data_IF_477470776317
#
_entry.id   IF_477470776317
#
_cell.length_a   1.000
_cell.length_b   1.000
_cell.length_c   1.000
_cell.angle_alpha   90.00
_cell.angle_beta   90.00
_cell.angle_gamma   90.00
#
_symmetry.space_group_name_H-M   'P 1'
#
loop_
_entity.id
_entity.type
_entity.pdbx_description
1 polymer ?
#
# COMPACT_ATOMS: atom_id res chain seq x y z
N UNK A 1 3.40 21.13 5.28
CA UNK A 1 4.66 20.62 5.84
C UNK A 1 5.13 19.13 5.47
N UNK A 2 6.22 18.98 4.52
CA UNK A 2 6.74 18.04 4.29
C UNK A 2 7.07 17.39 5.89
N UNK A 3 6.22 16.01 6.49
CA UNK A 3 6.16 15.70 7.80
C UNK A 3 7.18 14.44 7.61
N UNK A 4 8.13 14.43 6.58
CA UNK A 4 9.06 13.44 6.89
C UNK A 4 10.27 14.55 6.23
N UNK A 5 11.40 15.07 6.61
CA UNK A 5 12.41 15.81 6.34
C UNK A 5 13.12 15.34 5.33
N UNK A 6 13.25 14.35 5.43
CA UNK A 6 14.33 13.22 4.98
C UNK A 6 13.63 12.83 3.34
N UNK A 7 14.47 12.26 2.26
CA UNK A 7 13.79 11.63 0.97
C UNK A 7 13.06 10.36 1.43
N UNK A 8 12.23 10.13 1.49
CA UNK A 8 11.58 8.34 1.33
C UNK A 8 12.45 8.09 0.25
N UNK A 9 13.43 6.74 0.49
CA UNK A 9 13.77 5.98 -0.49
C UNK A 9 13.35 5.05 -0.83
N UNK A 10 12.13 4.47 -0.15
CA UNK A 10 11.14 3.12 -0.94
C UNK A 10 10.30 3.53 0.17
N UNK A 11 9.20 2.92 -0.69
CA UNK A 11 7.54 2.85 0.39
C UNK A 11 7.40 1.76 -0.11
N UNK A 12 7.14 1.01 1.37
CA UNK A 12 6.45 -1.00 1.31
C UNK A 12 5.32 -0.71 1.68
N UNK A 13 4.14 -1.34 0.60
CA UNK A 13 2.96 -1.31 1.04
C UNK A 13 2.48 -2.86 1.13
N UNK A 14 1.89 -3.33 2.52
CA UNK A 14 1.38 -4.37 3.11
C UNK A 14 -0.22 -3.93 3.74
N UNK A 15 -1.60 -5.14 3.10
CA UNK A 15 -2.51 -4.98 3.29
C UNK A 15 -2.92 -3.42 3.86
N UNK A 16 -3.06 -2.93 2.87
CA UNK A 16 -3.04 -1.44 2.71
C UNK A 16 -3.53 -0.86 1.01
N UNK A 17 -4.43 -0.02 0.85
CA UNK A 17 -4.64 0.51 -0.55
C UNK A 17 -3.90 1.22 -0.68
N UNK A 18 -3.07 1.04 -2.05
CA UNK A 18 -1.91 1.91 -2.83
C UNK A 18 -2.89 2.64 -3.96
N UNK A 19 -1.65 4.53 -3.05
CA UNK A 19 -3.11 5.23 -4.01
C UNK A 19 -2.15 5.30 -5.57
N UNK A 20 -2.75 6.22 -6.20
CA UNK A 20 -2.60 6.50 -7.72
C UNK A 20 -1.93 7.83 -8.04
N UNK A 21 -1.47 8.31 -8.86
CA UNK A 21 -0.62 9.77 -9.15
C UNK A 21 -1.81 9.92 -10.08
N UNK A 22 -2.24 9.20 -11.15
CA UNK A 22 -2.79 9.48 -12.55
C UNK A 22 -4.74 9.63 -12.30
N UNK A 23 -4.90 9.07 -11.55
CA UNK A 23 -6.42 8.65 -10.93
C UNK A 23 -7.09 8.91 -10.02
N UNK A 24 -7.93 9.86 -9.79
CA UNK A 24 -8.37 10.37 -8.08
C UNK A 24 -8.23 9.12 -7.27
N UNK A 25 -8.87 9.01 -5.97
CA UNK A 25 -8.75 8.25 -5.13
C UNK A 25 -9.59 7.01 -5.47
N UNK A 26 -9.57 6.08 -5.79
CA UNK A 26 -10.13 4.80 -6.29
C UNK A 26 -11.48 4.24 -5.42
N UNK A 27 -12.65 4.65 -5.60
CA UNK A 27 -14.08 4.59 -4.83
C UNK A 27 -14.08 2.45 -4.20
N UNK A 28 -14.30 2.69 -3.32
CA UNK A 28 -14.08 1.66 -2.42
C UNK A 28 -15.07 1.78 -1.67
N UNK A 29 -16.85 1.21 -1.65
CA UNK A 29 -17.60 1.54 -0.41
C UNK A 29 -17.56 0.47 0.49
N UNK A 30 -17.08 1.23 1.92
CA UNK A 30 -17.27 0.09 2.99
C UNK A 30 -18.03 0.93 4.39
N UNK A 31 -19.38 -0.26 3.98
CA UNK A 31 -20.28 0.62 4.98
C UNK A 31 -20.06 0.37 6.63
N UNK A 32 -18.77 1.42 6.84
CA UNK A 32 -19.08 0.98 8.57
C UNK A 32 -18.91 2.27 9.14
N UNK A 33 -20.17 2.41 9.93
CA UNK A 33 -20.72 3.63 10.78
C UNK A 33 -20.41 3.64 12.05
N UNK A 34 -19.24 4.12 12.31
CA UNK A 34 -18.38 4.08 13.83
C UNK A 34 -17.17 4.97 13.76
N UNK A 35 -16.74 6.18 14.44
CA UNK A 35 -15.97 7.20 14.83
C UNK A 35 -14.26 6.59 13.63
N UNK A 36 -14.82 7.39 12.81
CA UNK A 36 -14.00 7.96 11.60
C UNK A 36 -13.15 9.05 11.96
N UNK A 37 -11.94 9.24 11.50
CA UNK A 37 -11.02 10.40 10.92
C UNK A 37 -11.22 10.64 9.12
N UNK A 38 -11.82 11.15 8.78
CA UNK A 38 -11.49 11.53 7.21
C UNK A 38 -10.13 10.49 6.28
N UNK A 39 -10.39 9.32 5.78
CA UNK A 39 -9.58 8.63 5.61
C UNK A 39 -9.91 7.83 4.01
N UNK A 40 -9.13 6.93 3.47
CA UNK A 40 -9.22 6.76 2.08
C UNK A 40 -10.69 5.84 1.66
N UNK A 41 -11.62 5.61 2.88
CA UNK A 41 -12.79 5.42 2.93
C UNK A 41 -14.06 6.33 2.71
N UNK A 42 -13.64 7.62 3.31
CA UNK A 42 -14.78 8.28 3.25
C UNK A 42 -14.90 9.70 1.31
N UNK A 43 -15.28 9.13 0.57
CA UNK A 43 -15.82 9.44 -1.03
C UNK A 43 -15.69 10.85 -0.68
N UNK A 44 -16.16 11.76 -0.05
CA UNK A 44 -17.16 13.33 -0.19
C UNK A 44 -15.95 13.96 0.28
N UNK A 45 -14.95 13.48 1.07
CA UNK A 45 -13.77 13.87 1.44
C UNK A 45 -12.57 14.26 0.54
N UNK A 46 -12.36 12.66 0.06
CA UNK A 46 -11.30 12.28 -1.00
C UNK A 46 -11.34 13.08 -2.18
N UNK A 47 -12.47 13.40 -2.69
CA UNK A 47 -12.94 14.13 -3.89
C UNK A 47 -12.35 15.54 -3.56
N UNK A 48 -12.39 16.04 -2.24
CA UNK A 48 -11.74 17.31 -2.08
C UNK A 48 -10.03 17.60 -1.90
N UNK A 49 -9.60 16.12 -1.84
CA UNK A 49 -7.92 15.89 -1.16
C UNK A 49 -7.26 16.35 -2.51
N UNK A 50 -5.90 17.16 -2.77
CA UNK A 50 -5.75 17.24 -3.92
C UNK A 50 -4.89 15.66 -4.25
N UNK A 51 -4.89 15.48 -5.71
CA UNK A 51 -3.78 14.59 -5.94
C UNK A 51 -2.67 14.58 -5.90
N UNK A 52 -1.86 12.75 -5.42
CA UNK A 52 -0.47 12.42 -5.24
C UNK A 52 0.00 13.50 -6.87
N UNK A 53 1.09 13.77 -6.84
CA UNK A 53 1.93 14.35 -7.69
C UNK A 53 2.98 12.98 -8.22
N UNK A 54 3.48 13.24 -9.21
CA UNK A 54 4.99 12.27 -10.16
C UNK A 54 6.13 12.60 -8.98
N UNK A 55 6.41 14.04 -9.08
CA UNK A 55 7.36 14.68 -8.47
C UNK A 55 7.61 14.57 -6.85
N UNK A 56 6.52 14.31 -6.29
CA UNK A 56 6.15 14.15 -4.67
C UNK A 56 6.38 12.07 -3.88
N UNK A 57 5.08 11.87 -4.82
CA UNK A 57 4.15 10.20 -4.09
C UNK A 57 5.19 9.84 -5.16
N UNK A 58 4.84 9.61 -6.34
CA UNK A 58 5.27 9.00 -7.54
C UNK A 58 6.70 9.01 -8.00
N UNK A 59 7.43 9.93 -7.25
CA UNK A 59 9.14 9.70 -7.32
C UNK A 59 9.51 8.49 -6.73
N UNK A 60 9.26 8.06 -5.53
CA UNK A 60 9.60 6.94 -4.85
C UNK A 60 9.20 5.20 -5.03
N UNK A 61 10.43 4.52 -5.26
CA UNK A 61 9.84 3.17 -5.64
C UNK A 61 9.33 2.83 -4.52
N UNK A 62 8.32 1.80 -5.45
CA UNK A 62 7.05 1.01 -4.61
C UNK A 62 7.00 -0.41 -4.51
N UNK A 63 6.81 -0.98 -3.12
CA UNK A 63 6.95 -2.22 -2.86
C UNK A 63 5.62 -2.88 -2.77
N UNK A 64 5.49 -3.81 -3.22
CA UNK A 64 3.75 -4.63 -2.89
C UNK A 64 4.17 -5.70 -2.74
N UNK A 65 3.29 -5.87 -1.26
CA UNK A 65 3.25 -7.32 -0.42
C UNK A 65 1.68 -7.92 -0.48
N UNK A 66 1.57 -8.92 -0.92
CA UNK A 66 0.28 -9.44 -1.57
C UNK A 66 0.63 -10.57 -0.11
N UNK A 67 -0.87 -10.02 0.43
CA UNK A 67 -1.49 -10.89 1.24
C UNK A 67 -2.72 -11.95 0.78
N UNK A 68 -2.30 -13.60 0.50
CA UNK A 68 -3.49 -13.96 -0.14
C UNK A 68 -4.44 -14.85 0.24
N UNK A 69 -4.54 -14.85 1.81
CA UNK A 69 -5.92 -14.88 2.69
C UNK A 69 -6.72 -13.73 2.76
N UNK A 70 -5.92 -12.60 2.17
CA UNK A 70 -6.65 -11.17 2.77
C UNK A 70 -8.14 -11.22 2.03
N UNK A 71 -8.74 -11.16 3.34
CA UNK A 71 -10.64 -11.05 3.24
C UNK A 71 -10.91 -9.47 3.45
N UNK A 72 -10.35 -8.69 3.55
CA UNK A 72 -10.92 -6.89 3.55
C UNK A 72 -10.55 -6.57 2.40
N UNK A 73 -9.30 -6.91 1.64
CA UNK A 73 -8.77 -6.76 0.30
C UNK A 73 -8.21 -7.94 -0.41
N UNK A 74 -8.73 -8.33 -1.10
CA UNK A 74 -8.82 -9.48 -2.17
C UNK A 74 -8.05 -9.25 -2.55
N UNK A 75 -7.24 -11.36 -2.64
CA UNK A 75 -6.31 -10.90 -4.12
C UNK A 75 -6.10 -10.21 -5.24
N UNK A 76 -7.18 -10.66 -5.74
CA UNK A 76 -7.92 -10.26 -6.97
C UNK A 76 -7.72 -8.50 -7.21
N UNK A 77 -8.04 -7.53 -5.76
CA UNK A 77 -8.24 -6.33 -5.96
C UNK A 77 -6.75 -6.07 -5.40
N UNK A 78 -5.67 -6.84 -4.77
CA UNK A 78 -4.22 -6.46 -4.55
C UNK A 78 -3.76 -6.53 -6.08
N UNK A 79 -3.78 -7.46 -6.79
CA UNK A 79 -3.19 -7.60 -8.18
C UNK A 79 -3.57 -6.30 -9.32
N UNK A 80 -5.05 -5.68 -8.88
CA UNK A 80 -5.53 -4.42 -9.97
C UNK A 80 -4.75 -3.74 -9.48
N UNK A 81 -4.58 -3.52 -8.34
CA UNK A 81 -3.94 -2.26 -7.85
C UNK A 81 -2.34 -2.34 -7.98
N UNK A 82 -1.77 -3.32 -8.16
CA UNK A 82 -0.52 -3.96 -8.59
C UNK A 82 -0.27 -2.70 -10.30
N UNK A 83 -1.31 -3.46 -10.45
CA UNK A 83 -2.13 -3.05 -12.43
C UNK A 83 -1.80 -1.92 -12.67
N UNK A 84 -2.57 -1.20 -11.80
CA UNK A 84 -2.54 0.19 -12.11
C UNK A 84 -1.87 1.33 -11.20
N UNK A 85 -0.48 0.73 -10.86
CA UNK A 85 0.51 1.37 -10.23
C UNK A 85 1.65 1.08 -11.08
N UNK A 86 2.53 2.15 -10.90
CA UNK A 86 3.75 1.40 -10.95
C UNK A 86 4.58 0.82 -9.68
N UNK A 87 5.10 -0.04 -9.17
CA UNK A 87 5.34 -0.87 -8.62
C UNK A 87 6.81 -1.73 -9.09
N UNK A 88 7.60 -1.47 -8.44
CA UNK A 88 9.38 -2.44 -8.42
C UNK A 88 9.10 -3.26 -8.27
N UNK A 89 8.94 -4.26 -6.87
CA UNK A 89 8.68 -5.50 -7.19
C UNK A 89 7.36 -5.59 -5.62
N UNK A 90 7.10 -6.95 -6.63
CA UNK A 90 5.86 -7.42 -5.79
C UNK A 90 6.37 -8.92 -4.89
N UNK A 91 6.01 -8.92 -3.64
CA UNK A 91 6.21 -10.31 -2.99
C UNK A 91 4.86 -10.93 -2.46
N UNK A 92 5.39 -12.13 -1.99
CA UNK A 92 3.90 -12.89 -2.17
C UNK A 92 3.82 -13.64 -0.80
N UNK A 93 3.03 -13.50 0.11
CA UNK A 93 2.90 -14.13 1.59
C UNK A 93 1.88 -15.16 1.60
N UNK A 94 1.53 -16.48 0.77
CA UNK A 94 0.66 -17.04 1.17
C UNK A 94 -0.27 -17.68 2.27
N UNK A 95 0.42 -17.49 3.35
CA UNK A 95 -0.15 -18.00 4.79
C UNK A 95 -1.01 -16.46 5.36
N UNK A 96 -0.70 -15.54 4.66
CA UNK A 96 -1.02 -14.06 5.48
C UNK A 96 -2.36 -13.99 5.34
N UNK A 97 -2.75 -13.13 6.44
CA UNK A 97 -4.14 -12.22 6.35
C UNK A 97 -4.02 -11.31 6.12
N UNK A 98 -5.21 -10.44 6.01
CA UNK A 98 -4.97 -8.78 6.32
C UNK A 98 -4.02 -8.52 7.50
N UNK A 99 -4.17 -9.30 8.37
CA UNK A 99 -2.80 -8.73 9.68
C UNK A 99 -1.79 -9.92 9.55
N UNK A 100 -0.75 -9.70 8.52
CA UNK A 100 0.55 -10.25 8.26
C UNK A 100 1.47 -10.51 9.30
N UNK A 101 1.62 -9.43 10.14
CA UNK A 101 2.26 -8.90 11.41
C UNK A 101 1.35 -10.12 12.48
N UNK A 102 0.08 -10.48 12.65
CA UNK A 102 -0.25 -11.31 13.72
C UNK A 102 -0.23 -12.99 12.83
N UNK A 103 -0.68 -13.32 11.68
CA UNK A 103 -1.23 -14.27 11.28
C UNK A 103 0.35 -15.20 10.25
N UNK A 104 1.22 -14.27 9.85
CA UNK A 104 2.71 -14.95 9.45
C UNK A 104 3.96 -14.04 9.51
N UNK A 105 3.89 -13.61 11.32
CA UNK A 105 5.03 -12.75 11.46
C UNK A 105 6.33 -12.84 11.00
N UNK A 106 6.88 -14.40 11.13
CA UNK A 106 8.26 -14.98 10.54
C UNK A 106 8.21 -14.57 9.29
N UNK A 107 7.55 -14.67 8.03
CA UNK A 107 7.25 -14.64 6.91
C UNK A 107 7.11 -13.06 6.45
N UNK A 108 6.67 -12.66 7.15
CA UNK A 108 6.72 -10.53 6.80
C UNK A 108 8.35 -10.51 7.13
N UNK A 109 8.62 -10.67 8.30
CA UNK A 109 10.06 -10.26 8.71
C UNK A 109 10.93 -10.93 7.69
N UNK A 110 11.05 -11.87 7.36
CA UNK A 110 11.83 -12.39 6.07
C UNK A 110 11.77 -11.87 4.55
N UNK A 111 10.69 -11.43 4.31
CA UNK A 111 10.10 -10.81 3.10
C UNK A 111 11.23 -9.47 3.03
N UNK A 112 10.68 -8.26 4.67
CA UNK A 112 11.46 -7.27 4.57
C UNK A 112 12.45 -7.15 4.99
N UNK A 113 12.94 -8.14 5.34
CA UNK A 113 14.57 -8.21 5.04
C UNK A 113 15.35 -8.76 3.72
N UNK A 114 14.87 -9.58 3.35
CA UNK A 114 15.09 -9.31 1.78
C UNK A 114 15.30 -8.37 0.60
N UNK A 115 13.77 -7.49 0.86
CA UNK A 115 13.73 -5.98 0.48
C UNK A 115 14.73 -5.12 0.44
N UNK A 116 15.03 -5.13 2.28
CA UNK A 116 15.99 -4.55 2.32
C UNK A 116 17.99 -4.63 2.12
N UNK A 117 17.69 -5.91 1.80
CA UNK A 117 19.07 -6.73 1.12
C UNK A 117 19.19 -6.45 -0.19
N UNK A 118 17.78 -6.54 -1.24
CA UNK A 118 17.95 -6.48 -2.28
C UNK A 118 18.27 -4.87 -2.72
N UNK A 119 17.83 -3.82 -1.75
CA UNK A 119 17.83 -2.28 -1.95
C UNK A 119 19.37 -1.81 -1.82
N UNK A 120 19.82 -2.26 -0.23
CA UNK A 120 21.43 -2.10 -0.08
C UNK A 120 22.30 -3.24 0.14
N UNK A 121 21.83 -4.11 -0.87
CA UNK A 121 23.57 -4.59 -1.13
C UNK A 121 24.14 -4.07 -2.33
N UNK A 122 25.03 -3.72 -1.89
CA UNK A 122 26.37 -2.99 -2.51
C UNK A 122 27.20 -3.22 -3.79
#
# INVERSE_FOLDING_TARGET
>A
MEKYPQKISLAIFLTAIMPDTEHGPSQRLYTGNTMVRPGSLFIEDLHKIKKFTDEGFGSVARVYVVCEQDKCIPPEFQRWMIENNTVKEVKVIEEADHMPMFSAPEKLCKCLLEIAASKYST
#
